data_IF_769590040147
#
_entry.id   IF_769590040147
#
_cell.length_a   1.000
_cell.length_b   1.000
_cell.length_c   1.000
_cell.angle_alpha   90.00
_cell.angle_beta   90.00
_cell.angle_gamma   90.00
#
_symmetry.space_group_name_H-M   'P 1'
#
loop_
_entity.id
_entity.type
_entity.pdbx_description
1 polymer ?
#
# COMPACT_ATOMS: atom_id res chain seq x y z
N UNK A 1 27.31 18.67 79.49
CA UNK A 1 25.96 18.64 78.70
C UNK A 1 26.34 18.94 76.81
N UNK A 2 26.41 17.26 77.00
CA UNK A 2 26.91 16.90 75.50
C UNK A 2 26.15 16.64 74.82
N UNK A 3 25.71 17.57 73.83
CA UNK A 3 24.78 17.17 72.57
C UNK A 3 25.33 16.96 71.43
N UNK A 4 24.77 15.95 70.94
CA UNK A 4 24.94 14.35 69.64
C UNK A 4 23.71 14.86 68.81
N UNK A 5 25.09 15.18 67.95
CA UNK A 5 23.93 15.65 66.32
C UNK A 5 24.63 14.28 65.16
N UNK A 6 22.48 13.81 65.71
CA UNK A 6 22.16 12.86 64.64
C UNK A 6 22.83 13.03 62.87
N UNK A 7 23.47 12.52 62.43
CA UNK A 7 23.72 13.02 60.57
C UNK A 7 22.49 12.14 60.17
N UNK A 8 21.51 12.61 59.49
CA UNK A 8 20.74 11.56 58.92
C UNK A 8 21.45 11.63 57.01
N UNK A 9 21.80 10.22 56.79
CA UNK A 9 22.11 9.91 55.27
C UNK A 9 20.95 9.75 54.63
N UNK A 10 20.90 10.36 53.62
CA UNK A 10 19.52 9.99 53.03
C UNK A 10 20.05 8.80 51.49
N UNK A 11 19.78 8.08 51.38
CA UNK A 11 20.21 7.38 50.22
C UNK A 11 18.96 7.51 49.86
N UNK A 12 19.17 8.31 48.15
CA UNK A 12 18.83 8.71 46.93
C UNK A 12 18.80 7.60 46.17
N UNK A 13 17.89 6.97 45.87
CA UNK A 13 17.57 5.61 45.38
C UNK A 13 17.00 6.46 43.77
N UNK A 14 18.16 6.22 42.87
CA UNK A 14 18.54 6.57 41.37
C UNK A 14 17.75 5.02 40.68
N UNK A 15 16.27 5.57 40.60
CA UNK A 15 15.59 5.09 39.84
C UNK A 15 16.06 4.43 38.37
N UNK A 16 16.72 3.85 37.98
CA UNK A 16 16.91 3.34 36.68
C UNK A 16 15.83 3.53 35.54
N UNK A 17 15.51 4.40 34.59
CA UNK A 17 14.38 4.20 33.58
C UNK A 17 14.62 3.16 32.74
N UNK A 18 13.56 2.45 32.25
CA UNK A 18 13.76 1.22 31.76
C UNK A 18 14.34 1.65 30.21
N UNK A 19 15.43 1.07 30.18
CA UNK A 19 16.22 0.99 28.59
C UNK A 19 14.91 0.75 27.51
N UNK A 20 14.45 1.71 27.27
CA UNK A 20 13.75 1.95 25.59
C UNK A 20 14.33 0.58 24.95
N UNK A 21 13.48 -0.52 24.68
CA UNK A 21 14.21 -0.91 23.57
C UNK A 21 13.79 -0.66 22.22
N UNK A 22 15.07 -0.77 21.88
CA UNK A 22 15.66 -0.42 20.30
C UNK A 22 14.71 -0.75 19.53
N UNK A 23 13.89 0.27 18.40
CA UNK A 23 12.95 0.48 17.46
C UNK A 23 13.39 -0.85 16.49
N UNK A 24 12.61 -1.79 16.25
CA UNK A 24 12.88 -3.18 15.57
C UNK A 24 13.04 -2.85 13.58
N UNK A 25 14.50 -3.49 13.75
CA UNK A 25 15.25 -3.34 12.54
C UNK A 25 14.72 -4.66 11.72
N UNK A 26 14.06 -4.60 10.49
CA UNK A 26 13.55 -5.74 9.47
C UNK A 26 14.56 -5.95 8.00
N UNK A 27 14.97 -6.93 7.90
CA UNK A 27 15.95 -7.28 6.64
C UNK A 27 14.77 -6.77 5.22
N UNK A 28 15.91 -7.07 4.01
CA UNK A 28 15.28 -6.04 2.73
C UNK A 28 14.17 -6.84 2.59
N UNK A 29 13.99 -8.18 2.96
CA UNK A 29 12.77 -8.62 2.23
C UNK A 29 11.75 -8.81 3.57
N UNK A 30 11.58 -7.88 4.13
CA UNK A 30 10.77 -7.56 5.88
C UNK A 30 10.79 -8.40 6.50
N UNK A 31 12.04 -9.81 6.37
CA UNK A 31 12.67 -10.59 7.72
C UNK A 31 12.39 -9.98 9.19
N UNK A 32 11.57 -11.00 10.11
CA UNK A 32 11.82 -10.10 10.93
C UNK A 32 9.80 -9.51 11.48
N UNK A 33 9.44 -9.33 10.63
CA UNK A 33 7.88 -8.91 10.46
C UNK A 33 6.95 -9.89 10.31
N UNK A 34 6.25 -10.08 11.48
CA UNK A 34 4.65 -11.16 11.06
C UNK A 34 3.85 -11.03 10.61
N UNK A 35 3.12 -11.50 9.50
CA UNK A 35 2.00 -11.53 8.85
C UNK A 35 1.04 -12.56 9.75
N UNK A 36 -0.42 -11.69 9.57
CA UNK A 36 -1.33 -12.80 10.34
C UNK A 36 -1.79 -14.15 9.98
N UNK A 37 -1.01 -14.28 8.74
CA UNK A 37 -1.63 -15.62 7.76
C UNK A 37 0.39 -16.16 7.39
N UNK A 38 -0.01 -17.17 6.84
CA UNK A 38 1.60 -17.87 6.65
C UNK A 38 1.62 -17.60 5.08
N UNK A 39 2.76 -16.89 5.20
CA UNK A 39 3.34 -15.89 3.63
C UNK A 39 3.49 -17.47 3.06
N UNK A 40 3.13 -17.42 1.77
CA UNK A 40 3.81 -18.75 0.49
C UNK A 40 4.95 -17.83 -0.17
N UNK A 41 5.66 -18.66 -0.45
CA UNK A 41 6.59 -18.10 -2.01
C UNK A 41 6.00 -18.91 -3.42
N UNK A 42 6.15 -17.97 -4.36
CA UNK A 42 6.16 -17.82 -5.39
C UNK A 42 7.23 -17.71 -6.55
N UNK A 43 8.16 -18.52 -6.96
CA UNK A 43 9.75 -18.29 -7.80
C UNK A 43 9.43 -18.08 -9.08
N UNK A 44 9.71 -17.61 -9.63
CA UNK A 44 9.32 -16.80 -11.37
C UNK A 44 10.74 -16.23 -11.75
N UNK A 45 10.66 -16.24 -13.35
CA UNK A 45 11.82 -16.12 -13.89
C UNK A 45 11.22 -14.73 -14.65
N UNK A 46 11.91 -13.65 -14.09
CA UNK A 46 11.53 -12.21 -14.78
C UNK A 46 12.96 -11.21 -15.36
N UNK A 47 12.65 -10.63 -16.27
CA UNK A 47 13.93 -10.42 -17.23
C UNK A 47 15.64 -10.46 -16.74
N UNK A 48 15.45 -12.25 -17.16
CA UNK A 48 16.29 -12.80 -16.80
C UNK A 48 17.05 -13.21 -15.51
N UNK A 49 16.46 -12.67 -14.78
CA UNK A 49 16.43 -13.07 -13.49
C UNK A 49 15.80 -14.03 -12.73
N UNK A 50 16.09 -14.64 -11.86
CA UNK A 50 15.66 -15.56 -10.93
C UNK A 50 14.96 -14.74 -9.32
N UNK A 51 13.69 -14.56 -9.48
CA UNK A 51 13.09 -13.68 -8.18
C UNK A 51 12.12 -14.56 -7.83
N UNK A 52 11.31 -14.00 -6.52
CA UNK A 52 10.50 -14.35 -6.32
C UNK A 52 9.14 -13.34 -5.80
N UNK A 53 7.88 -13.48 -5.94
CA UNK A 53 6.81 -13.44 -4.93
C UNK A 53 6.17 -14.15 -3.91
N UNK A 54 6.44 -13.11 -2.53
CA UNK A 54 5.73 -13.62 -1.21
C UNK A 54 4.77 -13.36 -1.47
N UNK A 55 3.77 -14.09 -1.15
CA UNK A 55 1.36 -13.92 -1.25
C UNK A 55 1.27 -14.62 0.08
N UNK A 56 -0.20 -14.11 0.34
CA UNK A 56 -1.19 -14.32 1.09
C UNK A 56 -1.98 -15.54 0.45
N UNK A 57 -2.38 -16.58 0.86
CA UNK A 57 -3.99 -17.43 0.28
C UNK A 57 -4.40 -17.85 1.24
N UNK A 58 -5.49 -17.51 1.92
CA UNK A 58 -6.55 -17.72 2.77
C UNK A 58 -7.43 -18.01 2.27
N UNK A 59 -8.18 -19.55 2.32
CA UNK A 59 -9.08 -20.26 1.79
C UNK A 59 -10.07 -20.15 3.01
N UNK A 60 -11.59 -19.55 2.89
CA UNK A 60 -12.48 -19.58 3.92
C UNK A 60 -13.23 -21.09 4.30
N UNK A 61 -13.81 -21.04 5.81
CA UNK A 61 -14.45 -22.16 6.38
C UNK A 61 -15.15 -22.48 5.21
N UNK A 62 -16.27 -21.64 4.70
CA UNK A 62 -17.06 -22.08 3.98
C UNK A 62 -17.05 -21.27 2.91
N UNK A 63 -16.74 -21.75 1.53
CA UNK A 63 -16.28 -20.99 0.56
C UNK A 63 -17.53 -20.91 -0.39
N UNK A 64 -17.42 -19.12 -0.77
CA UNK A 64 -18.72 -19.38 -2.09
C UNK A 64 -18.55 -19.25 -3.27
N UNK A 65 -16.97 -19.76 -3.97
CA UNK A 65 -16.96 -20.27 -5.50
C UNK A 65 -16.17 -18.97 -5.62
N UNK A 66 -15.97 -18.08 -5.05
CA UNK A 66 -15.15 -16.99 -5.58
C UNK A 66 -13.94 -16.79 -5.12
N UNK A 67 -13.08 -15.44 -5.59
CA UNK A 67 -11.56 -15.54 -5.17
C UNK A 67 -11.21 -14.11 -5.62
N UNK A 68 -10.81 -13.39 -4.62
CA UNK A 68 -10.55 -11.55 -5.01
C UNK A 68 -9.21 -11.79 -4.35
N UNK A 69 -8.58 -10.72 -5.37
CA UNK A 69 -7.09 -11.05 -5.16
C UNK A 69 -6.76 -8.95 -4.72
N UNK A 70 -5.75 -8.79 -3.75
CA UNK A 70 -5.47 -7.99 -3.19
C UNK A 70 -4.14 -7.18 -3.33
N UNK A 71 -4.14 -6.56 -4.55
CA UNK A 71 -3.15 -5.70 -4.98
C UNK A 71 -3.43 -4.02 -3.51
N UNK A 72 -2.03 -4.02 -3.34
CA UNK A 72 -1.53 -2.82 -1.89
C UNK A 72 -0.99 -1.87 -2.29
N UNK A 73 -0.76 -0.93 -1.76
CA UNK A 73 -0.33 0.69 -2.12
C UNK A 73 1.20 0.16 -1.87
N UNK A 74 1.94 1.43 -2.62
CA UNK A 74 2.85 1.67 -2.08
C UNK A 74 4.33 1.46 -1.14
N UNK A 75 3.26 2.23 -0.02
CA UNK A 75 3.76 1.76 1.68
C UNK A 75 3.44 1.39 2.03
N UNK A 76 2.61 -0.10 1.52
CA UNK A 76 1.55 -0.74 2.45
C UNK A 76 2.51 -2.64 1.66
N UNK A 77 2.02 -3.55 2.40
CA UNK A 77 2.24 -5.24 2.46
C UNK A 77 0.78 -5.79 2.12
N UNK A 78 0.88 -7.01 1.78
CA UNK A 78 0.03 -8.13 1.53
C UNK A 78 -0.70 -8.51 3.15
N UNK A 79 0.32 -7.97 4.23
CA UNK A 79 0.27 -8.01 5.80
C UNK A 79 -0.69 -6.91 5.92
N UNK A 80 -0.45 -5.86 5.56
CA UNK A 80 -2.08 -4.57 5.70
C UNK A 80 -3.04 -4.41 5.21
N UNK A 81 -3.91 -5.75 4.48
CA UNK A 81 -4.95 -5.83 4.32
C UNK A 81 -6.01 -7.53 5.61
N UNK A 82 -5.17 -7.44 6.34
CA UNK A 82 -5.47 -8.59 7.78
C UNK A 82 -6.91 -8.05 7.84
N UNK A 83 -7.21 -7.07 7.97
CA UNK A 83 -8.90 -7.01 8.76
C UNK A 83 -9.95 -7.56 7.49
N UNK A 84 -9.38 -6.67 5.95
CA UNK A 84 -10.49 -7.56 5.12
C UNK A 84 -10.12 -8.65 4.50
N UNK A 85 -9.12 -9.23 4.65
CA UNK A 85 -8.84 -10.40 4.28
C UNK A 85 -9.73 -11.44 5.75
N UNK A 86 -9.65 -11.35 6.63
CA UNK A 86 -10.77 -11.39 7.68
C UNK A 86 -11.96 -11.23 7.08
N UNK A 87 -12.94 -10.38 6.60
CA UNK A 87 -14.22 -9.88 6.57
C UNK A 87 -14.43 -10.39 4.67
N UNK A 88 -13.52 -10.74 4.14
CA UNK A 88 -13.82 -11.42 2.95
C UNK A 88 -13.66 -13.03 3.41
N UNK A 89 -13.43 -13.29 4.12
CA UNK A 89 -12.89 -14.80 4.35
C UNK A 89 -14.06 -15.13 5.02
N UNK A 90 -14.74 -14.38 6.05
CA UNK A 90 -15.98 -14.38 6.90
C UNK A 90 -17.14 -14.65 5.82
N UNK A 91 -17.20 -14.05 5.20
CA UNK A 91 -18.23 -13.67 4.10
C UNK A 91 -17.93 -14.99 2.72
N UNK A 92 -16.75 -16.06 2.64
CA UNK A 92 -16.76 -17.20 1.81
C UNK A 92 -15.79 -16.64 0.99
N UNK A 93 -15.25 -16.05 0.59
CA UNK A 93 -14.15 -15.38 -0.58
C UNK A 93 -12.72 -16.56 -0.28
N UNK A 94 -11.73 -17.08 -1.21
CA UNK A 94 -10.86 -16.99 -1.48
C UNK A 94 -9.75 -15.77 -1.51
N UNK A 95 -8.84 -15.33 -0.56
CA UNK A 95 -8.09 -14.40 -0.86
C UNK A 95 -6.88 -14.56 -1.03
N UNK A 96 -6.11 -14.18 -2.40
CA UNK A 96 -4.97 -13.92 -2.80
C UNK A 96 -4.93 -12.50 -2.59
N UNK A 97 -3.34 -12.36 -2.18
CA UNK A 97 -2.37 -11.25 -1.42
C UNK A 97 -0.94 -11.07 -1.68
N UNK A 98 -0.86 -10.88 -2.73
CA UNK A 98 0.43 -10.57 -3.45
C UNK A 98 1.43 -9.76 -3.01
N UNK A 99 2.83 -9.53 -2.16
CA UNK A 99 3.59 -8.67 -2.25
C UNK A 99 4.07 -8.76 -4.00
N UNK A 100 4.60 -7.25 -4.27
CA UNK A 100 4.88 -6.97 -5.68
C UNK A 100 6.25 -7.31 -5.85
N UNK A 101 6.90 -7.78 -6.67
CA UNK A 101 8.25 -7.41 -6.52
C UNK A 101 8.87 -6.04 -6.23
N UNK A 102 9.68 -6.14 -6.08
CA UNK A 102 9.91 -4.45 -5.25
C UNK A 102 9.42 -4.12 -4.03
N UNK A 103 8.61 -4.75 -3.13
CA UNK A 103 7.87 -4.39 -1.81
C UNK A 103 8.22 -5.79 -1.08
N UNK A 104 8.02 -5.34 0.33
CA UNK A 104 7.69 -6.07 1.44
C UNK A 104 8.80 -7.33 1.50
N UNK A 105 7.72 -8.27 1.37
CA UNK A 105 8.57 -9.79 1.22
C UNK A 105 8.88 -10.41 -0.05
N UNK A 106 8.87 -9.94 -0.97
CA UNK A 106 8.91 -10.23 -2.44
C UNK A 106 10.71 -9.81 -3.03
N UNK A 107 11.08 -10.20 -3.63
CA UNK A 107 12.69 -9.74 -4.39
C UNK A 107 12.52 -8.46 -4.18
N UNK A 108 13.63 -7.64 -4.55
CA UNK A 108 14.41 -6.81 -4.59
C UNK A 108 15.01 -6.59 -5.69
N UNK A 109 15.39 -6.54 -7.11
CA UNK A 109 16.08 -6.71 -8.28
C UNK A 109 17.15 -4.83 -8.36
N UNK A 110 18.44 -5.23 -8.15
CA UNK A 110 18.96 -3.92 -8.42
C UNK A 110 18.82 -3.41 -9.57
N UNK A 111 18.19 -4.37 -10.92
CA UNK A 111 18.09 -4.27 -12.08
C UNK A 111 17.36 -5.02 -12.61
N UNK A 112 16.26 -3.60 -12.23
CA UNK A 112 14.67 -4.26 -13.31
C UNK A 112 14.27 -3.62 -13.69
N UNK A 113 13.59 -3.36 -14.67
CA UNK A 113 12.58 -2.19 -15.24
C UNK A 113 11.28 -2.85 -14.81
N UNK A 114 10.95 -1.22 -13.70
CA UNK A 114 9.66 -1.37 -13.77
C UNK A 114 8.45 -0.62 -14.09
N UNK A 115 7.22 -1.64 -14.44
CA UNK A 115 6.51 -1.00 -15.06
C UNK A 115 4.90 -1.58 -14.57
N UNK A 116 3.94 -1.29 -14.79
CA UNK A 116 2.49 -1.64 -14.18
C UNK A 116 2.30 -3.40 -15.22
N UNK A 117 2.81 -3.18 -16.43
CA UNK A 117 2.55 -4.03 -17.49
C UNK A 117 3.54 -4.97 -16.93
N UNK A 118 4.58 -5.66 -16.12
CA UNK A 118 5.83 -6.27 -16.08
C UNK A 118 4.95 -6.63 -14.70
N UNK A 119 4.60 -5.68 -13.77
CA UNK A 119 3.68 -6.19 -12.40
C UNK A 119 2.64 -6.97 -12.45
N UNK A 120 1.54 -6.68 -13.74
CA UNK A 120 0.44 -7.33 -13.76
C UNK A 120 1.30 -9.32 -14.59
N UNK A 121 1.98 -8.53 -15.22
CA UNK A 121 1.99 -9.79 -16.32
C UNK A 121 2.97 -11.37 -14.74
N UNK A 122 3.48 -10.47 -13.70
CA UNK A 122 3.96 -11.37 -11.99
C UNK A 122 3.10 -12.25 -11.71
N UNK A 123 1.97 -10.98 -11.64
CA UNK A 123 0.70 -11.30 -10.76
C UNK A 123 -0.01 -12.40 -11.33
N UNK A 124 -0.33 -12.42 -12.58
CA UNK A 124 -0.92 -13.20 -13.81
C UNK A 124 -0.35 -14.70 -13.72
N UNK A 125 1.28 -14.82 -13.91
CA UNK A 125 2.19 -15.61 -13.68
C UNK A 125 1.51 -16.83 -12.27
N UNK A 126 1.00 -15.63 -10.97
CA UNK A 126 1.07 -16.50 -9.89
C UNK A 126 -0.20 -16.94 -10.17
N UNK A 127 -1.40 -16.42 -10.02
CA UNK A 127 -2.74 -16.40 -10.78
C UNK A 127 -2.79 -17.84 -11.04
N UNK A 128 -1.89 -17.99 -12.55
CA UNK A 128 -1.58 -19.53 -13.34
C UNK A 128 -0.97 -20.87 -12.35
N UNK A 129 -0.27 -20.22 -11.57
CA UNK A 129 0.39 -20.93 -10.95
C UNK A 129 -0.39 -22.18 -9.65
N UNK A 130 -1.49 -20.93 -9.31
CA UNK A 130 -1.97 -21.08 -8.21
C UNK A 130 -3.38 -21.47 -8.85
N UNK A 131 -3.65 -21.78 -10.22
CA UNK A 131 -4.68 -22.35 -11.05
C UNK A 131 -6.38 -21.32 -10.77
N UNK A 132 -6.27 -20.28 -11.27
CA UNK A 132 -6.95 -19.31 -10.64
C UNK A 132 -7.58 -18.42 -11.63
N UNK A 133 -8.57 -19.05 -12.65
CA UNK A 133 -9.15 -18.62 -13.90
C UNK A 133 -10.12 -17.57 -14.27
N UNK A 134 -10.33 -17.00 -12.61
CA UNK A 134 -11.21 -16.00 -12.57
C UNK A 134 -10.90 -15.09 -11.00
N UNK A 135 -11.26 -14.30 -11.06
CA UNK A 135 -11.08 -13.12 -9.71
C UNK A 135 -11.71 -11.83 -9.96
N UNK A 136 -12.75 -11.53 -8.49
CA UNK A 136 -12.36 -9.70 -8.32
C UNK A 136 -11.17 -9.63 -8.29
N UNK A 137 -10.87 -8.29 -8.88
CA UNK A 137 -9.59 -7.73 -8.55
C UNK A 137 -9.38 -6.40 -7.65
N UNK A 138 -8.88 -6.26 -6.23
CA UNK A 138 -9.16 -5.07 -5.78
C UNK A 138 -7.37 -4.33 -5.27
N UNK A 139 -7.33 -3.11 -5.62
CA UNK A 139 -6.30 -2.17 -5.92
C UNK A 139 -6.32 -1.10 -4.80
N UNK A 140 -5.57 -1.14 -3.72
CA UNK A 140 -5.55 0.14 -3.21
C UNK A 140 -3.91 1.76 -3.77
N UNK A 141 -4.49 2.65 -3.93
CA UNK A 141 -3.48 3.18 -4.16
C UNK A 141 -2.73 3.03 -5.62
N UNK A 142 -1.12 3.08 -5.68
CA UNK A 142 -0.55 2.21 -6.40
C UNK A 142 -0.86 0.93 -7.11
N UNK A 143 -1.57 0.03 -6.28
CA UNK A 143 -2.19 -1.08 -6.61
C UNK A 143 -3.40 -0.73 -7.21
N UNK A 144 -4.24 0.26 -7.31
CA UNK A 144 -5.45 0.44 -8.06
C UNK A 144 -4.87 0.95 -9.91
N UNK A 145 -3.80 1.34 -9.62
CA UNK A 145 -3.00 1.78 -11.12
C UNK A 145 -2.90 0.13 -11.40
N UNK A 146 -1.70 -0.52 -11.03
CA UNK A 146 -2.34 -2.19 -11.33
C UNK A 146 -3.24 -2.81 -11.56
N UNK A 147 -4.28 -2.54 -11.06
CA UNK A 147 -5.88 -3.34 -11.19
C UNK A 147 -6.13 -2.87 -12.30
N UNK A 148 -6.22 -1.48 -12.71
CA UNK A 148 -5.97 -1.05 -14.41
C UNK A 148 -5.95 -1.75 -15.46
N UNK A 149 -4.46 -1.95 -14.91
CA UNK A 149 -3.47 -2.00 -15.89
C UNK A 149 -3.40 -3.44 -16.26
N UNK A 150 -3.81 -4.29 -15.15
CA UNK A 150 -3.97 -5.67 -15.60
C UNK A 150 -5.50 -6.30 -15.95
N UNK A 151 -6.73 -5.65 -15.47
CA UNK A 151 -7.95 -5.85 -16.06
C UNK A 151 -7.74 -5.44 -17.75
N UNK A 152 -7.32 -4.47 -17.92
CA UNK A 152 -6.80 -4.18 -19.46
C UNK A 152 -6.21 -5.40 -20.06
N UNK A 153 -4.77 -6.34 -19.69
CA UNK A 153 -4.51 -6.93 -20.31
C UNK A 153 -5.08 -8.20 -20.35
N UNK A 154 -5.86 -8.43 -18.88
CA UNK A 154 -6.24 -9.73 -18.72
C UNK A 154 -8.31 -9.32 -18.48
N UNK A 155 -8.75 -8.97 -19.33
CA UNK A 155 -10.08 -8.69 -19.54
C UNK A 155 -11.01 -9.54 -19.06
N UNK A 156 -10.89 -11.12 -19.49
CA UNK A 156 -11.87 -12.21 -19.39
C UNK A 156 -11.66 -12.73 -18.28
N UNK A 157 -10.74 -12.40 -17.27
CA UNK A 157 -10.34 -13.05 -15.85
C UNK A 157 -10.68 -12.31 -14.68
N UNK A 158 -10.97 -10.79 -15.22
CA UNK A 158 -11.79 -9.98 -14.01
C UNK A 158 -13.26 -10.21 -14.45
N UNK A 159 -13.61 -10.39 -13.39
CA UNK A 159 -15.06 -10.27 -12.96
C UNK A 159 -15.65 -9.08 -12.41
N UNK A 160 -14.96 -8.57 -11.76
CA UNK A 160 -14.80 -7.03 -10.92
C UNK A 160 -13.95 -6.58 -11.04
N UNK A 161 -13.75 -5.03 -11.05
CA UNK A 161 -12.74 -4.44 -10.41
C UNK A 161 -13.15 -3.57 -9.22
N UNK A 162 -12.30 -3.37 -8.38
CA UNK A 162 -12.19 -2.51 -6.95
C UNK A 162 -11.07 -1.78 -7.11
N UNK A 163 -11.35 -0.53 -7.12
CA UNK A 163 -10.37 0.94 -6.79
C UNK A 163 -10.56 1.23 -5.77
N UNK A 164 -9.14 1.61 -4.37
CA UNK A 164 -9.70 1.99 -3.51
C UNK A 164 -8.81 2.99 -3.15
N UNK A 165 -9.13 4.18 -2.89
CA UNK A 165 -8.49 5.69 -3.01
C UNK A 165 -7.04 5.38 -4.34
N UNK A 166 -7.39 4.90 -5.67
CA UNK A 166 -6.21 4.99 -6.66
C UNK A 166 -5.37 5.98 -6.73
N UNK A 167 -4.23 5.72 -6.92
CA UNK A 167 -3.78 6.89 -7.45
C UNK A 167 -3.35 7.08 -8.77
N UNK A 168 -3.03 8.24 -9.55
CA UNK A 168 -3.46 8.35 -11.13
C UNK A 168 -4.60 8.84 -11.58
N UNK A 169 -5.32 9.19 -10.43
CA UNK A 169 -6.54 9.75 -11.66
C UNK A 169 -6.13 10.89 -12.12
N UNK A 170 -5.13 11.30 -11.81
CA UNK A 170 -4.94 12.64 -12.50
C UNK A 170 -3.18 12.08 -13.06
N UNK A 171 -2.94 13.18 -14.55
CA UNK A 171 -1.19 12.92 -14.76
C UNK A 171 -0.72 13.64 -14.05
N UNK A 172 0.15 13.41 -13.46
CA UNK A 172 0.96 15.00 -13.00
C UNK A 172 1.97 15.34 -13.77
N UNK A 173 2.36 15.04 -14.69
CA UNK A 173 3.49 15.23 -15.66
C UNK A 173 2.56 16.13 -16.31
N UNK A 174 1.29 15.83 -16.90
CA UNK A 174 0.70 16.93 -17.75
C UNK A 174 0.12 18.06 -17.22
N UNK A 175 0.09 17.99 -15.77
CA UNK A 175 -0.27 19.04 -14.81
C UNK A 175 0.67 19.94 -14.66
N UNK A 176 2.05 19.88 -15.11
CA UNK A 176 3.03 20.78 -14.91
C UNK A 176 3.68 20.18 -13.48
N UNK A 177 3.66 19.33 -12.32
CA UNK A 177 4.40 18.88 -12.03
C UNK A 177 5.69 18.11 -12.41
N UNK A 178 6.92 18.82 -11.62
CA UNK A 178 8.59 18.52 -11.72
C UNK A 178 8.37 17.00 -11.96
N UNK A 179 9.77 16.65 -12.97
CA UNK A 179 9.98 15.27 -12.79
C UNK A 179 11.20 15.05 -11.94
N UNK A 180 11.15 13.80 -11.17
CA UNK A 180 12.38 13.64 -10.82
C UNK A 180 13.29 12.43 -11.11
N UNK A 181 14.74 12.47 -11.20
CA UNK A 181 15.19 11.71 -11.73
C UNK A 181 14.87 10.50 -10.67
N UNK A 182 15.74 8.69 -10.88
CA UNK A 182 15.92 8.09 -9.87
C UNK A 182 16.63 8.54 -8.41
N UNK A 183 17.55 8.70 -9.15
CA UNK A 183 18.83 8.92 -8.41
C UNK A 183 18.10 10.24 -7.25
N UNK A 184 17.67 11.45 -7.53
CA UNK A 184 16.73 12.58 -6.71
C UNK A 184 15.68 11.39 -5.72
N UNK A 185 14.84 10.71 -6.23
CA UNK A 185 14.47 9.43 -5.21
C UNK A 185 14.86 8.50 -4.61
N UNK A 186 15.84 8.24 -5.09
CA UNK A 186 16.93 7.33 -4.23
C UNK A 186 17.10 8.42 -2.78
N UNK A 187 18.16 9.53 -3.11
CA UNK A 187 18.58 10.52 -2.01
C UNK A 187 17.42 11.04 -1.00
N UNK A 188 16.04 11.02 -1.73
CA UNK A 188 15.07 11.39 -0.53
C UNK A 188 14.98 9.77 -0.01
N UNK A 189 14.29 8.57 -0.70
CA UNK A 189 13.82 7.49 0.35
C UNK A 189 15.25 7.17 1.23
N UNK A 190 16.10 7.27 0.86
CA UNK A 190 17.88 7.14 2.14
C UNK A 190 17.46 8.22 3.36
N UNK A 191 16.78 9.21 3.03
CA UNK A 191 16.46 9.74 4.53
C UNK A 191 15.11 9.85 5.41
N UNK A 192 14.36 8.52 4.45
CA UNK A 192 12.98 8.23 5.42
C UNK A 192 12.89 7.83 6.76
N UNK A 193 12.59 8.40 7.80
CA UNK A 193 12.51 8.06 8.82
C UNK A 193 10.90 7.76 9.31
N UNK A 194 10.68 7.08 10.97
CA UNK A 194 9.51 6.59 11.20
C UNK A 194 8.33 7.95 11.57
N UNK A 195 9.33 8.78 11.87
CA UNK A 195 8.25 10.26 12.33
C UNK A 195 7.78 11.19 10.91
N UNK A 196 8.49 10.53 10.06
CA UNK A 196 8.50 11.33 8.47
C UNK A 196 7.29 10.07 7.86
N UNK A 197 7.43 9.49 7.96
CA UNK A 197 6.20 8.19 7.66
C UNK A 197 5.55 8.47 8.21
N UNK A 198 5.23 8.44 9.93
CA UNK A 198 4.08 8.52 10.58
C UNK A 198 2.90 10.10 10.12
N UNK A 199 4.08 11.27 10.34
CA UNK A 199 3.51 12.45 9.68
C UNK A 199 2.99 12.86 8.45
N UNK A 200 3.54 11.64 7.24
CA UNK A 200 3.08 11.59 6.03
C UNK A 200 1.48 10.69 6.12
N UNK A 201 1.45 9.62 7.06
CA UNK A 201 0.42 8.88 6.96
C UNK A 201 -0.95 9.55 7.80
N UNK A 202 -0.64 9.49 8.89
CA UNK A 202 -1.60 11.27 9.54
C UNK A 202 -2.34 11.87 8.71
N UNK A 203 -1.32 12.63 8.01
CA UNK A 203 -2.04 13.94 6.83
C UNK A 203 -2.53 13.30 6.00
N UNK A 204 -2.32 12.26 5.23
CA UNK A 204 -2.82 11.94 3.69
C UNK A 204 -3.28 10.89 4.09
N UNK A 205 -3.26 10.01 4.81
CA UNK A 205 -3.87 8.45 4.92
C UNK A 205 -5.27 8.45 5.88
N UNK A 206 -5.16 9.43 7.28
CA UNK A 206 -5.82 9.07 8.30
C UNK A 206 -6.66 10.45 8.09
N UNK A 207 -6.63 11.11 7.09
CA UNK A 207 -7.42 12.90 7.36
C UNK A 207 -7.00 13.39 8.93
N UNK A 208 -5.60 13.39 9.12
CA UNK A 208 -4.92 14.69 9.95
C UNK A 208 -5.55 13.52 11.78
N UNK A 209 -5.92 12.32 11.70
CA UNK A 209 -6.17 11.43 12.99
C UNK A 209 -4.78 10.45 12.88
N UNK A 210 -4.64 10.23 14.74
CA UNK A 210 -4.10 9.09 14.76
C UNK A 210 -4.54 8.24 15.64
N UNK A 211 -3.81 6.60 15.66
CA UNK A 211 -4.69 5.92 16.01
C UNK A 211 -3.53 4.97 16.72
N UNK A 212 -3.25 4.50 17.71
CA UNK A 212 -2.13 3.72 18.28
C UNK A 212 -2.19 2.40 17.22
N UNK A 213 -3.00 1.78 16.51
CA UNK A 213 -3.22 0.75 15.63
C UNK A 213 -2.11 1.27 14.39
N UNK A 214 -1.89 2.08 14.42
CA UNK A 214 -1.60 2.59 12.80
C UNK A 214 -0.04 2.43 12.64
N UNK A 215 0.60 3.06 14.22
CA UNK A 215 2.08 2.44 14.41
C UNK A 215 2.63 1.16 14.02
N UNK A 216 1.98 0.17 14.21
CA UNK A 216 2.14 -1.13 13.51
C UNK A 216 2.88 -1.15 11.72
N UNK A 217 1.84 -0.35 11.13
CA UNK A 217 2.01 -0.04 9.90
C UNK A 217 3.63 0.77 9.49
N UNK A 218 3.79 1.68 10.04
CA UNK A 218 4.68 2.85 10.30
C UNK A 218 6.07 2.08 10.65
N UNK A 219 6.00 1.26 11.46
CA UNK A 219 7.10 0.27 12.18
C UNK A 219 7.09 -0.66 11.06
N UNK A 220 6.69 -1.08 10.26
CA UNK A 220 6.49 -2.10 9.62
C UNK A 220 7.78 -1.77 7.83
N UNK A 221 7.06 -0.33 7.60
CA UNK A 221 8.09 0.40 6.53
C UNK A 221 9.41 0.86 7.22
N UNK A 222 9.52 1.66 8.07
CA UNK A 222 10.34 2.05 8.99
C UNK A 222 11.74 1.44 9.38
N UNK A 223 10.94 0.02 9.34
CA UNK A 223 12.32 -1.40 10.16
C UNK A 223 12.72 -1.44 8.85
N UNK A 224 12.13 -2.05 7.82
CA UNK A 224 13.25 -1.63 6.59
C UNK A 224 14.07 -1.02 6.39
N UNK A 225 14.01 0.38 6.49
CA UNK A 225 15.02 1.43 6.41
C UNK A 225 15.76 1.20 7.83
N UNK A 226 15.79 1.05 8.26
CA UNK A 226 16.59 0.99 9.84
C UNK A 226 17.24 -0.36 9.69
N UNK A 227 16.75 -1.11 8.59
CA UNK A 227 17.80 -2.64 8.95
C UNK A 227 19.19 -2.58 7.53
N UNK A 228 19.54 -3.59 7.50
CA UNK A 228 20.94 -3.27 7.01
C UNK A 228 20.50 -3.61 5.39
N UNK A 229 18.92 -3.65 4.71
CA UNK A 229 18.78 -3.22 3.47
C UNK A 229 18.50 -2.32 3.27
N UNK A 230 18.47 -1.86 3.92
CA UNK A 230 17.79 0.39 3.84
C UNK A 230 18.33 0.70 2.11
N UNK A 231 19.61 0.27 1.81
CA UNK A 231 19.73 0.85 0.46
C UNK A 231 19.20 0.36 -0.71
N UNK A 232 18.94 -1.11 -0.61
CA UNK A 232 18.37 -1.52 -2.12
C UNK A 232 17.02 -1.50 -1.73
N UNK A 233 16.02 -1.57 -0.72
CA UNK A 233 15.18 -0.91 -0.07
C UNK A 233 14.60 0.56 -0.81
N UNK A 234 15.44 1.34 -0.31
CA UNK A 234 15.03 2.94 -1.02
C UNK A 234 15.63 2.78 -2.21
N UNK A 235 16.71 2.14 -3.34
CA UNK A 235 16.31 1.68 -4.50
C UNK A 235 15.03 1.28 -5.02
N UNK A 236 14.83 -0.11 -4.97
CA UNK A 236 13.40 -0.56 -5.38
C UNK A 236 12.01 0.92 -5.18
N UNK A 237 12.08 1.43 -4.20
CA UNK A 237 11.27 2.47 -3.73
C UNK A 237 11.40 3.58 -4.84
N UNK A 238 12.62 3.94 -5.34
CA UNK A 238 12.98 5.17 -6.31
C UNK A 238 12.38 4.83 -7.22
N UNK A 239 12.63 3.50 -8.23
CA UNK A 239 12.32 2.57 -9.66
C UNK A 239 11.06 3.46 -9.40
N UNK A 240 10.41 2.43 -8.32
CA UNK A 240 8.99 2.55 -8.00
C UNK A 240 8.11 3.92 -8.74
N UNK A 241 8.65 5.16 -8.13
CA UNK A 241 8.42 6.62 -7.86
C UNK A 241 8.41 6.94 -9.27
N UNK A 242 9.75 6.43 -9.98
CA UNK A 242 9.55 6.76 -11.60
C UNK A 242 8.49 5.79 -12.41
N UNK A 243 8.48 4.79 -12.02
CA UNK A 243 7.19 3.97 -12.49
C UNK A 243 5.81 4.67 -12.78
N UNK A 244 5.50 5.00 -11.56
CA UNK A 244 4.66 5.36 -11.16
C UNK A 244 3.95 6.74 -11.60
N UNK A 245 5.02 7.71 -11.73
CA UNK A 245 5.18 8.93 -11.78
C UNK A 245 4.92 8.98 -13.79
N UNK A 246 5.78 8.02 -14.28
CA UNK A 246 5.73 8.20 -15.71
C UNK A 246 4.86 7.36 -16.30
N UNK A 247 4.16 6.51 -15.72
CA UNK A 247 2.91 5.65 -16.75
C UNK A 247 1.46 5.42 -16.09
N UNK A 248 1.00 6.15 -16.19
CA UNK A 248 -0.56 6.97 -16.32
C UNK A 248 -1.39 6.05 -16.86
N UNK A 249 -2.18 5.84 -15.95
CA UNK A 249 -3.44 4.86 -16.24
C UNK A 249 -4.93 5.06 -16.81
N UNK A 250 -4.83 6.81 -16.44
CA UNK A 250 -5.79 6.91 -16.69
C UNK A 250 -6.78 7.47 -17.97
N UNK A 251 -5.95 7.17 -19.67
CA UNK A 251 -6.36 7.53 -20.26
C UNK A 251 -7.28 6.37 -21.21
N UNK A 252 -6.79 5.07 -20.36
CA UNK A 252 -7.56 3.98 -20.47
C UNK A 252 -8.74 3.47 -20.04
N UNK A 253 -9.18 4.15 -19.09
CA UNK A 253 -10.28 4.18 -17.95
C UNK A 253 -11.59 3.72 -18.87
N UNK A 254 -12.34 4.18 -19.92
CA UNK A 254 -13.12 3.90 -21.12
C UNK A 254 -12.97 2.49 -22.04
N UNK A 255 -11.29 1.82 -21.61
CA UNK A 255 -11.29 0.99 -22.24
C UNK A 255 -11.52 -0.81 -21.22
N UNK A 256 -12.17 -0.41 -19.45
CA UNK A 256 -12.02 -1.31 -18.50
C UNK A 256 -13.26 -1.87 -19.07
N UNK A 257 -13.14 -3.17 -19.50
CA UNK A 257 -14.82 -3.52 -19.70
C UNK A 257 -15.56 -4.04 -18.13
N UNK A 258 -14.79 -4.88 -17.51
CA UNK A 258 -15.46 -5.61 -16.04
C UNK A 258 -15.92 -3.85 -14.99
N UNK A 259 -17.29 -4.31 -13.98
CA UNK A 259 -18.03 -4.02 -13.66
C UNK A 259 -17.09 -2.72 -12.42
N UNK A 260 -17.15 -1.73 -12.22
CA UNK A 260 -15.95 -0.79 -11.24
C UNK A 260 -16.58 -0.52 -10.52
N UNK A 261 -16.27 -0.83 -9.16
CA UNK A 261 -16.41 -0.23 -8.10
C UNK A 261 -15.24 0.65 -7.42
N UNK A 262 -15.39 2.20 -7.10
CA UNK A 262 -14.50 3.47 -6.90
C UNK A 262 -15.07 3.30 -5.22
N UNK A 263 -14.10 3.17 -4.28
CA UNK A 263 -13.84 3.49 -3.26
C UNK A 263 -13.23 4.51 -2.78
N UNK A 264 -13.84 5.64 -2.52
CA UNK A 264 -12.99 7.18 -2.40
C UNK A 264 -12.43 7.51 -1.03
N UNK A 265 -12.26 7.60 -0.21
CA UNK A 265 -11.67 8.50 1.15
C UNK A 265 -11.76 9.85 0.32
N UNK A 266 -12.71 10.53 0.58
CA UNK A 266 -12.99 12.39 0.23
C UNK A 266 -11.75 13.12 0.95
N UNK A 267 -10.96 12.83 2.33
CA UNK A 267 -9.79 13.66 2.47
C UNK A 267 -8.52 13.69 2.15
N UNK A 268 -8.53 12.13 1.20
CA UNK A 268 -7.24 11.67 0.79
C UNK A 268 -6.53 13.07 -0.21
N UNK A 269 -5.40 13.40 -0.10
CA UNK A 269 -4.97 14.27 -0.67
C UNK A 269 -3.44 14.11 -1.41
N UNK A 270 -3.70 13.05 -1.48
CA UNK A 270 -2.49 11.89 -2.40
C UNK A 270 -1.87 12.49 -3.97
N UNK A 271 -0.54 13.26 -3.93
CA UNK A 271 -0.37 13.47 -5.18
C UNK A 271 0.89 13.25 -5.73
N UNK A 272 1.43 11.63 -6.80
CA UNK A 272 3.31 12.06 -6.53
C UNK A 272 4.09 13.29 -6.90
N UNK A 273 4.92 13.51 -6.03
CA UNK A 273 5.39 14.90 -6.77
C UNK A 273 5.41 16.15 -6.03
N UNK A 274 4.04 15.90 -5.21
CA UNK A 274 3.43 17.58 -4.87
C UNK A 274 3.90 18.62 -4.45
N UNK A 275 4.99 18.14 -3.63
CA UNK A 275 5.71 18.85 -2.78
C UNK A 275 6.58 19.58 -3.36
N UNK A 276 7.20 18.85 -4.79
CA UNK A 276 8.28 19.74 -5.42
C UNK A 276 7.18 20.54 -6.80
N UNK A 277 6.18 20.85 -6.41
CA UNK A 277 4.80 21.38 -7.62
C UNK A 277 5.01 22.55 -7.44
N UNK A 278 4.73 23.89 -8.17
CA UNK A 278 4.22 25.05 -8.04
C UNK A 278 3.25 25.55 -6.89
N UNK A 279 3.33 26.64 -6.07
CA UNK A 279 2.45 26.96 -5.09
C UNK A 279 1.33 26.56 -5.76
N UNK A 280 0.46 27.20 -6.65
CA UNK A 280 -0.89 27.82 -7.14
C UNK A 280 -1.20 25.99 -7.79
N UNK A 281 -0.27 25.07 -8.28
CA UNK A 281 -0.41 23.53 -8.30
C UNK A 281 -0.86 23.02 -7.74
N UNK A 282 -0.44 23.04 -6.28
CA UNK A 282 -0.19 22.09 -5.46
C UNK A 282 -1.67 22.27 -4.59
N UNK A 283 -2.66 23.38 -4.25
CA UNK A 283 -3.65 23.37 -4.39
C UNK A 283 -4.84 22.55 -5.06
N UNK A 284 -4.33 22.29 -5.78
CA UNK A 284 -5.42 22.13 -7.00
C UNK A 284 -5.05 20.06 -7.19
N UNK A 285 -4.02 19.37 -6.83
CA UNK A 285 -3.30 18.48 -6.74
C UNK A 285 -3.90 17.55 -6.09
N UNK A 286 -4.27 16.38 -5.93
CA UNK A 286 -5.32 15.45 -5.10
C UNK A 286 -6.32 15.69 -4.77
N UNK A 287 -7.28 16.22 -5.33
CA UNK A 287 -8.66 16.82 -5.10
C UNK A 287 -9.88 15.40 -5.46
N UNK A 288 -9.45 14.21 -4.09
CA UNK A 288 -10.17 13.16 -4.48
C UNK A 288 -11.54 13.13 -5.04
N UNK A 289 -12.52 14.50 -4.05
CA UNK A 289 -13.90 14.44 -3.95
C UNK A 289 -13.69 14.28 -5.58
N UNK A 290 -13.19 15.65 -6.42
CA UNK A 290 -13.56 15.83 -7.31
C UNK A 290 -12.93 14.69 -8.93
N UNK A 291 -11.79 13.75 -8.17
CA UNK A 291 -11.01 12.62 -8.93
C UNK A 291 -11.51 11.78 -9.47
N UNK A 292 -12.76 11.10 -7.95
CA UNK A 292 -13.03 10.20 -7.86
C UNK A 292 -14.16 10.45 -9.02
N UNK A 293 -15.37 11.23 -8.69
CA UNK A 293 -16.66 11.49 -9.48
C UNK A 293 -15.59 11.72 -10.91
N UNK A 294 -15.13 12.75 -11.50
CA UNK A 294 -14.33 12.19 -13.04
C UNK A 294 -14.06 10.68 -13.51
N UNK A 295 -13.50 10.37 -12.75
CA UNK A 295 -12.73 8.64 -12.96
C UNK A 295 -14.16 7.81 -13.16
N UNK A 296 -14.87 7.74 -11.75
CA UNK A 296 -16.61 7.16 -12.44
C UNK A 296 -17.86 7.29 -13.44
N UNK A 297 -17.43 8.77 -14.04
CA UNK A 297 -17.42 9.35 -15.45
C UNK A 297 -16.81 8.49 -16.42
N UNK A 298 -15.83 8.18 -16.29
CA UNK A 298 -14.63 7.68 -17.25
C UNK A 298 -14.61 6.00 -17.20
N UNK A 299 -14.99 5.60 -15.94
CA UNK A 299 -14.79 4.00 -16.51
C UNK A 299 -16.38 3.53 -17.11
N UNK A 300 -16.64 2.63 -18.15
CA UNK A 300 -18.39 2.54 -18.45
C UNK A 300 -19.43 1.74 -17.45
N UNK A 301 -18.23 1.03 -16.65
CA UNK A 301 -19.67 0.36 -16.00
C UNK A 301 -19.17 0.71 -14.60
N UNK A 302 -19.13 1.91 -13.42
CA UNK A 302 -18.69 2.26 -12.26
C UNK A 302 -19.74 2.78 -11.65
N UNK A 303 -19.60 2.28 -10.34
CA UNK A 303 -20.23 2.87 -9.26
C UNK A 303 -19.35 3.00 -8.28
N UNK A 304 -19.67 4.63 -7.71
CA UNK A 304 -19.17 5.11 -6.89
C UNK A 304 -19.24 5.05 -5.33
N UNK A 305 -18.50 4.95 -4.37
CA UNK A 305 -18.71 4.98 -2.64
C UNK A 305 -17.82 5.71 -2.47
N UNK A 306 -18.36 6.96 -1.87
CA UNK A 306 -17.79 7.84 -1.43
C UNK A 306 -17.81 8.50 0.41
N UNK A 307 -16.37 7.96 1.02
CA UNK A 307 -16.51 8.11 2.81
C UNK A 307 -15.93 9.44 2.82
N UNK A 308 -17.19 10.64 3.36
CA UNK A 308 -16.79 11.60 3.53
C UNK A 308 -15.42 12.02 4.27
N UNK A 309 -15.49 11.53 5.86
CA UNK A 309 -14.67 11.66 6.33
C UNK A 309 -13.32 11.17 6.30
N UNK A 310 -12.95 10.10 5.57
CA UNK A 310 -12.15 9.02 5.86
C UNK A 310 -10.57 9.64 4.49
N UNK A 311 -9.73 9.59 4.28
CA UNK A 311 -8.39 9.90 4.00
C UNK A 311 -8.11 8.74 2.73
N UNK A 312 -6.78 8.62 2.88
CA UNK A 312 -6.02 7.64 1.61
C UNK A 312 -6.10 6.01 2.18
N UNK A 313 -6.18 5.91 3.27
CA UNK A 313 -6.76 4.36 3.50
C UNK A 313 -7.95 4.02 4.46
N UNK A 314 -9.08 3.92 3.62
CA UNK A 314 -10.35 4.19 4.41
C UNK A 314 -10.56 2.26 4.86
N UNK A 315 -9.81 1.41 4.17
CA UNK A 315 -10.07 0.16 4.50
C UNK A 315 -9.12 0.07 6.25
N UNK A 316 -8.44 0.70 6.59
CA UNK A 316 -7.66 0.73 7.79
C UNK A 316 -8.49 1.81 8.94
N UNK A 317 -8.77 2.77 8.40
CA UNK A 317 -8.88 3.90 8.86
C UNK A 317 -10.73 3.70 9.59
N UNK A 318 -11.59 3.12 8.90
CA UNK A 318 -12.67 2.63 9.20
C UNK A 318 -13.11 1.44 8.81
N UNK A 319 -12.19 0.29 8.87
CA UNK A 319 -12.80 -1.12 8.95
C UNK A 319 -13.38 -1.46 8.36
N UNK A 320 -14.62 -1.33 9.64
CA UNK A 320 -16.12 -1.96 9.64
C UNK A 320 -17.25 -1.44 8.42
N UNK A 321 -16.99 0.25 8.36
CA UNK A 321 -17.77 0.84 7.05
C UNK A 321 -17.45 0.66 6.25
N UNK A 322 -15.98 0.09 5.92
CA UNK A 322 -15.50 0.08 4.41
C UNK A 322 -16.03 -1.24 4.14
N UNK A 323 -15.59 -2.38 5.04
CA UNK A 323 -16.04 -3.71 4.66
C UNK A 323 -17.11 -3.83 4.03
N UNK A 324 -18.45 -3.27 5.32
CA UNK A 324 -19.84 -3.64 4.57
C UNK A 324 -20.16 -2.60 3.45
N UNK A 325 -19.39 -1.60 2.70
CA UNK A 325 -19.57 -0.97 1.86
C UNK A 325 -18.89 -1.85 0.45
N UNK A 326 -17.97 -2.60 0.89
CA UNK A 326 -16.85 -3.38 -0.11
C UNK A 326 -17.70 -4.61 -0.29
N UNK A 327 -18.37 -5.52 0.67
CA UNK A 327 -19.47 -6.49 0.61
C UNK A 327 -20.41 -6.67 -0.09
N UNK A 328 -21.46 -5.46 0.24
CA UNK A 328 -22.48 -4.84 -1.06
C UNK A 328 -22.26 -4.28 -1.98
N UNK A 329 -20.78 -4.00 -2.46
CA UNK A 329 -20.22 -3.65 -3.91
C UNK A 329 -20.38 -4.74 -4.51
N UNK A 330 -19.56 -5.70 -3.77
CA UNK A 330 -19.35 -7.57 -4.38
C UNK A 330 -20.26 -8.46 -5.01
N UNK A 331 -21.81 -7.98 -4.62
CA UNK A 331 -22.61 -9.05 -4.85
C UNK A 331 -23.47 -8.37 -5.81
#
# INVERSE_FOLDING_TARGET
MIVRCLAWVLLGALATAPARADAPAYGPELEGFDYAWPVQRFDLDSQRQKLHMSYLDVRPQRPNGRTIVLLHGKNFCAGTWETTIRALGEAGWRVIAPDQIGFCKSSKPERYQYSFQQLAANTHALLEHLGVARIELLGHSTGGMLAVRYALLHPKQVERLVLVNPIGLEDWKALGVPWRSVDEWYARELKTTSEGIRQYEQSTYYAGQWRPEYDRWVEMLAGMYRGPGKEIVAWSSALLYDMIFAQPVLYEFDRVQAPTLLMIGQKDTTAIGKDAAPAELKKKLGDYPRLGREAARRFPHAKLVEFPELGHAPQIQDAARFHEALLQGLR
#
